data_IF_887207476959
#
_entry.id   IF_887207476959
#
_cell.length_a   1.000
_cell.length_b   1.000
_cell.length_c   1.000
_cell.angle_alpha   90.00
_cell.angle_beta   90.00
_cell.angle_gamma   90.00
#
_symmetry.space_group_name_H-M   'P 1'
#
loop_
_entity.id
_entity.type
_entity.pdbx_description
1 polymer ?
#
# COMPACT_ATOMS: atom_id res chain seq x y z
N UNK A 1 23.45 -28.77 -50.08
CA UNK A 1 24.71 -29.46 -49.21
C UNK A 1 23.93 -29.06 -47.34
N UNK A 2 22.74 -30.12 -46.90
CA UNK A 2 23.36 -31.09 -46.09
C UNK A 2 24.52 -30.66 -45.42
N UNK A 3 24.35 -31.05 -43.82
CA UNK A 3 23.62 -31.78 -42.64
C UNK A 3 23.61 -31.27 -41.42
N UNK A 4 22.22 -30.87 -40.91
CA UNK A 4 21.72 -31.89 -39.87
C UNK A 4 22.93 -33.13 -39.14
N UNK A 5 22.72 -33.32 -37.99
CA UNK A 5 23.34 -34.03 -36.96
C UNK A 5 22.77 -34.37 -35.71
N UNK A 6 21.79 -35.76 -35.77
CA UNK A 6 21.35 -35.66 -34.57
C UNK A 6 22.23 -37.16 -33.91
N UNK A 7 21.88 -37.66 -32.80
CA UNK A 7 21.47 -38.65 -32.29
C UNK A 7 21.31 -38.57 -30.63
N UNK A 8 20.37 -39.14 -30.41
CA UNK A 8 19.77 -40.80 -30.16
C UNK A 8 20.89 -41.32 -28.89
N UNK A 9 20.77 -41.72 -27.62
CA UNK A 9 19.61 -41.95 -27.29
C UNK A 9 20.04 -42.28 -25.74
N UNK A 10 19.10 -43.11 -24.41
CA UNK A 10 19.19 -43.94 -23.93
C UNK A 10 17.94 -43.33 -22.83
N UNK A 11 16.86 -44.35 -22.93
CA UNK A 11 15.73 -44.90 -21.67
C UNK A 11 16.19 -45.91 -20.93
N UNK A 12 15.80 -45.72 -19.44
CA UNK A 12 16.12 -46.99 -18.35
C UNK A 12 14.90 -46.31 -17.39
N UNK A 13 13.95 -46.89 -17.53
CA UNK A 13 12.33 -46.76 -16.44
C UNK A 13 12.94 -48.00 -15.77
N UNK A 14 12.95 -47.94 -14.18
CA UNK A 14 12.55 -49.09 -13.22
C UNK A 14 11.85 -48.14 -12.35
N UNK A 15 10.30 -48.45 -12.07
CA UNK A 15 9.66 -48.77 -11.32
C UNK A 15 9.51 -49.58 -10.14
N UNK A 16 9.62 -49.14 -8.89
CA UNK A 16 9.21 -50.39 -8.03
C UNK A 16 8.32 -50.13 -6.79
N UNK A 17 7.69 -50.32 -6.59
CA UNK A 17 6.51 -49.87 -5.38
C UNK A 17 6.22 -51.28 -4.44
N UNK A 18 6.75 -51.37 -3.42
CA UNK A 18 6.11 -52.21 -2.85
C UNK A 18 6.13 -51.78 -1.07
N UNK A 19 5.10 -51.32 -0.51
CA UNK A 19 4.09 -52.03 0.60
C UNK A 19 5.01 -52.51 2.05
N UNK A 20 3.85 -51.59 3.10
CA UNK A 20 4.13 -51.86 4.67
C UNK A 20 4.12 -52.89 5.52
N UNK A 21 4.74 -52.89 7.02
CA UNK A 21 4.33 -52.98 7.99
C UNK A 21 5.16 -53.12 9.06
N UNK A 22 5.02 -52.18 9.84
CA UNK A 22 4.94 -52.18 11.40
C UNK A 22 6.38 -53.17 12.09
N UNK A 23 6.65 -51.95 13.24
CA UNK A 23 7.57 -52.32 14.69
C UNK A 23 7.71 -51.25 15.51
N UNK A 24 7.08 -51.16 16.71
CA UNK A 24 6.93 -50.35 17.67
C UNK A 24 8.13 -50.46 18.49
N UNK A 25 8.54 -49.19 18.82
CA UNK A 25 9.95 -48.90 19.44
C UNK A 25 9.65 -47.42 20.84
N UNK A 26 8.76 -47.65 21.57
CA UNK A 26 8.89 -46.43 22.54
C UNK A 26 10.21 -46.27 23.56
N UNK A 27 10.70 -44.81 23.06
CA UNK A 27 11.62 -44.30 24.21
C UNK A 27 11.68 -42.69 23.84
N UNK A 28 10.99 -42.00 25.07
CA UNK A 28 11.02 -40.37 23.94
C UNK A 28 12.47 -39.58 24.69
N UNK A 29 12.57 -38.49 23.82
CA UNK A 29 13.37 -37.65 24.45
C UNK A 29 12.55 -36.25 24.27
N UNK A 30 11.88 -35.73 25.23
CA UNK A 30 11.38 -34.00 25.43
C UNK A 30 12.16 -33.22 24.27
N UNK A 31 11.97 -32.72 23.25
CA UNK A 31 12.24 -31.43 22.86
C UNK A 31 10.77 -30.53 23.16
N UNK A 32 10.86 -30.18 24.49
CA UNK A 32 9.65 -29.17 24.93
C UNK A 32 9.97 -27.70 23.83
N UNK A 33 8.95 -28.38 23.11
CA UNK A 33 8.58 -27.13 21.46
C UNK A 33 7.67 -26.20 22.04
N UNK A 34 8.14 -25.47 23.70
CA UNK A 34 7.49 -24.29 23.98
C UNK A 34 7.62 -22.78 22.92
N UNK A 35 7.40 -22.83 22.01
CA UNK A 35 6.75 -22.08 21.30
C UNK A 35 5.58 -21.60 20.61
N UNK A 36 4.71 -20.66 21.74
CA UNK A 36 3.56 -20.54 21.30
C UNK A 36 3.39 -20.33 19.71
N UNK A 37 2.29 -21.47 19.31
CA UNK A 37 1.41 -21.38 18.27
C UNK A 37 0.23 -19.90 18.56
N UNK A 38 0.99 -18.90 18.62
CA UNK A 38 0.22 -17.51 18.97
C UNK A 38 -0.52 -17.03 17.58
N UNK A 39 -1.86 -17.01 17.69
CA UNK A 39 -2.59 -16.73 16.42
C UNK A 39 -2.23 -15.95 15.22
N UNK A 40 -1.72 -16.70 13.88
CA UNK A 40 -0.77 -16.08 13.01
C UNK A 40 -2.51 -15.45 12.02
N UNK A 41 -2.08 -14.17 12.56
CA UNK A 41 -2.93 -12.95 12.00
C UNK A 41 -2.79 -11.13 12.41
N UNK A 42 -3.82 -11.10 11.83
CA UNK A 42 -3.53 -9.41 11.91
C UNK A 42 -4.94 -8.83 12.39
N UNK A 43 -4.79 -7.59 12.99
CA UNK A 43 -6.66 -7.29 13.30
C UNK A 43 -6.21 -5.36 12.64
N UNK A 44 -7.04 -5.07 12.54
CA UNK A 44 -7.17 -3.39 11.81
C UNK A 44 -8.14 -3.57 13.38
N UNK A 45 -7.47 -2.25 14.35
CA UNK A 45 -8.37 -1.52 15.31
C UNK A 45 -9.53 -0.89 14.55
N UNK A 46 -10.72 -0.98 14.79
CA UNK A 46 -11.89 -0.07 13.52
C UNK A 46 -12.32 1.03 14.37
N UNK A 47 -11.14 1.99 14.35
CA UNK A 47 -11.37 3.43 14.77
C UNK A 47 -10.30 4.21 14.32
N UNK A 48 -10.51 5.54 13.37
CA UNK A 48 -9.96 6.63 13.13
C UNK A 48 -8.83 6.95 14.08
N UNK A 49 -7.80 6.92 12.99
CA UNK A 49 -6.89 8.29 13.98
C UNK A 49 -6.70 9.37 13.76
N UNK A 50 -7.03 9.55 12.75
CA UNK A 50 -7.02 10.91 11.83
C UNK A 50 -8.03 11.04 10.90
N UNK A 51 -8.20 12.39 10.17
CA UNK A 51 -9.27 12.83 9.27
C UNK A 51 -8.78 13.31 8.02
N UNK A 52 -8.34 12.71 7.22
CA UNK A 52 -7.16 12.83 5.92
C UNK A 52 -7.89 13.27 4.73
N UNK A 53 -7.89 14.24 3.71
CA UNK A 53 -8.13 14.32 2.43
C UNK A 53 -7.26 13.62 1.25
N UNK A 54 -7.52 13.02 0.31
CA UNK A 54 -6.49 12.77 -0.71
C UNK A 54 -6.81 13.69 -2.21
N UNK A 55 -5.96 13.78 -2.34
CA UNK A 55 -5.97 15.08 -3.48
C UNK A 55 -4.63 14.59 -4.47
N UNK A 56 -4.38 14.71 -6.15
CA UNK A 56 -3.27 14.94 -6.76
C UNK A 56 -2.53 16.05 -6.65
N UNK A 57 -1.35 15.95 -6.90
CA UNK A 57 -0.21 16.21 -6.94
C UNK A 57 0.39 17.21 -8.25
N UNK A 58 -0.04 18.14 -8.66
CA UNK A 58 0.25 18.50 -9.54
C UNK A 58 1.44 19.42 -10.11
N UNK A 59 2.32 19.46 -11.05
CA UNK A 59 3.62 20.29 -10.85
C UNK A 59 2.81 21.68 -11.10
N UNK A 60 3.94 22.61 -10.16
CA UNK A 60 3.37 24.17 -10.47
C UNK A 60 3.97 24.63 -11.26
N UNK A 61 4.66 24.37 -12.34
CA UNK A 61 4.77 24.89 -13.58
C UNK A 61 3.80 24.95 -14.38
N UNK A 62 2.64 24.11 -13.92
CA UNK A 62 1.98 23.59 -14.99
C UNK A 62 0.23 23.90 -14.51
N UNK A 63 -0.05 24.94 -14.52
CA UNK A 63 -1.53 25.82 -13.91
C UNK A 63 -2.48 24.93 -14.99
N UNK A 64 -2.25 25.28 -16.12
CA UNK A 64 -3.13 24.50 -17.20
C UNK A 64 -3.83 23.16 -16.88
N UNK A 65 -2.66 22.37 -16.67
CA UNK A 65 -3.00 21.32 -16.56
C UNK A 65 -3.82 20.87 -15.29
N UNK A 66 -3.47 21.63 -13.98
CA UNK A 66 -4.31 21.66 -12.61
C UNK A 66 -5.82 21.94 -13.04
N UNK A 67 -5.96 22.70 -13.81
CA UNK A 67 -7.25 23.35 -14.60
C UNK A 67 -7.96 21.97 -15.08
N UNK A 68 -7.67 21.45 -16.01
CA UNK A 68 -8.38 20.04 -16.45
C UNK A 68 -8.22 18.90 -15.87
N UNK A 69 -7.40 18.65 -14.53
CA UNK A 69 -7.67 17.64 -13.92
C UNK A 69 -8.48 18.12 -12.81
N UNK A 70 -9.30 19.41 -12.33
CA UNK A 70 -9.96 19.73 -11.91
C UNK A 70 -11.50 19.70 -12.31
N UNK A 71 -11.77 20.14 -13.25
CA UNK A 71 -12.57 19.35 -14.66
C UNK A 71 -12.87 17.80 -14.56
N UNK A 72 -11.93 17.25 -15.05
CA UNK A 72 -11.87 16.09 -14.78
C UNK A 72 -12.54 15.42 -13.76
N UNK A 73 -12.01 15.45 -12.30
CA UNK A 73 -12.14 15.37 -11.11
C UNK A 73 -13.77 15.78 -11.04
N UNK A 74 -14.17 16.63 -11.35
CA UNK A 74 -15.93 17.12 -11.10
C UNK A 74 -16.85 16.70 -12.30
N UNK A 75 -15.97 16.16 -13.57
CA UNK A 75 -16.91 15.41 -14.38
C UNK A 75 -17.12 13.82 -13.85
N UNK A 76 -15.88 12.83 -13.59
CA UNK A 76 -16.41 11.29 -13.09
C UNK A 76 -17.08 11.55 -11.80
N UNK A 77 -16.95 12.68 -11.16
CA UNK A 77 -18.02 12.54 -9.83
C UNK A 77 -19.70 12.74 -10.49
N UNK A 78 -19.52 13.64 -10.59
CA UNK A 78 -20.91 14.15 -11.68
C UNK A 78 -21.51 12.91 -12.54
N UNK A 79 -20.50 11.97 -13.04
CA UNK A 79 -21.18 11.35 -14.51
C UNK A 79 -20.98 9.98 -14.07
N UNK A 80 -21.01 9.70 -12.40
CA UNK A 80 -20.89 8.35 -11.73
C UNK A 80 -20.15 7.09 -12.19
N UNK A 81 -18.38 7.92 -12.77
CA UNK A 81 -17.24 7.10 -13.15
C UNK A 81 -16.51 6.99 -12.06
N UNK A 82 -16.84 7.77 -11.27
CA UNK A 82 -16.00 7.68 -10.06
C UNK A 82 -16.32 6.93 -9.09
N UNK A 83 -17.92 6.52 -8.61
CA UNK A 83 -18.08 5.82 -8.28
C UNK A 83 -18.41 4.09 -8.37
N UNK A 84 -18.16 3.72 -9.92
CA UNK A 84 -17.92 2.88 -10.90
C UNK A 84 -16.57 2.37 -10.65
N UNK A 85 -15.54 3.31 -10.25
CA UNK A 85 -14.13 3.17 -9.96
C UNK A 85 -13.68 2.56 -8.74
N UNK A 86 -14.95 3.37 -7.57
CA UNK A 86 -14.76 2.55 -6.42
C UNK A 86 -15.51 1.46 -6.09
N UNK A 87 -16.25 1.52 -7.05
CA UNK A 87 -17.57 -0.05 -6.94
C UNK A 87 -16.47 -1.27 -7.03
N UNK A 88 -14.81 -1.09 -8.49
CA UNK A 88 -14.11 -1.94 -8.26
C UNK A 88 -13.18 -2.33 -7.74
N UNK A 89 -12.96 -1.74 -6.18
CA UNK A 89 -12.18 -1.82 -4.77
C UNK A 89 -12.69 -1.89 -3.82
N UNK A 90 -13.77 -1.37 -3.73
CA UNK A 90 -14.42 -1.46 -2.58
C UNK A 90 -15.28 -2.22 -2.41
N UNK A 91 -16.26 -2.61 -3.57
CA UNK A 91 -17.22 -3.09 -3.95
C UNK A 91 -17.03 -4.48 -4.37
N UNK A 92 -18.22 -5.02 -5.30
CA UNK A 92 -17.89 -6.33 -6.01
C UNK A 92 -17.76 -6.03 -7.46
N UNK A 93 -17.16 -5.32 -8.10
CA UNK A 93 -16.69 -4.93 -9.31
C UNK A 93 -15.57 -5.24 -9.05
N UNK A 94 -15.20 -5.31 -10.71
CA UNK A 94 -13.57 -5.82 -11.10
C UNK A 94 -12.40 -5.22 -11.06
N UNK A 95 -11.54 -5.58 -10.64
CA UNK A 95 -10.33 -4.14 -10.53
C UNK A 95 -9.62 -4.33 -12.02
N UNK A 96 -9.36 -3.36 -12.76
CA UNK A 96 -9.00 -2.85 -13.97
C UNK A 96 -7.50 -3.04 -14.39
N UNK A 97 -6.89 -3.35 -15.31
CA UNK A 97 -5.54 -3.45 -15.14
C UNK A 97 -5.29 -2.13 -16.46
N UNK A 98 -4.44 -1.76 -15.91
CA UNK A 98 -3.28 -0.43 -16.55
C UNK A 98 -2.33 -0.62 -17.12
N UNK A 99 -1.79 -0.48 -18.12
CA UNK A 99 -0.48 -0.73 -18.61
C UNK A 99 -0.03 0.53 -19.07
N UNK A 100 1.40 0.49 -18.69
CA UNK A 100 2.13 2.41 -18.75
C UNK A 100 2.46 2.15 -19.82
N UNK A 101 2.84 3.21 -20.80
CA UNK A 101 3.84 3.11 -21.88
C UNK A 101 5.43 3.41 -21.46
N UNK A 102 6.22 3.20 -22.43
CA UNK A 102 7.40 3.44 -22.05
C UNK A 102 7.63 4.88 -21.83
N UNK A 103 8.15 5.58 -21.10
CA UNK A 103 8.73 6.99 -21.10
C UNK A 103 9.64 7.34 -22.82
N UNK A 104 9.07 8.32 -23.66
CA UNK A 104 9.15 9.45 -24.34
C UNK A 104 9.18 10.54 -24.93
N UNK A 105 9.94 10.70 -24.58
CA UNK A 105 9.92 12.58 -24.55
C UNK A 105 9.69 12.68 -26.43
N UNK A 106 9.94 12.28 -27.22
CA UNK A 106 9.27 13.06 -28.54
C UNK A 106 7.87 12.39 -28.85
N UNK A 107 7.15 12.22 -27.80
CA UNK A 107 5.72 11.74 -27.45
C UNK A 107 4.81 13.07 -26.39
N UNK A 108 3.37 13.33 -27.28
CA UNK A 108 2.88 13.86 -25.98
C UNK A 108 2.27 13.15 -25.08
N UNK A 109 2.59 12.79 -23.42
CA UNK A 109 2.56 11.92 -22.80
C UNK A 109 2.61 12.63 -21.48
N UNK A 110 1.36 12.06 -20.38
CA UNK A 110 1.07 12.30 -19.06
C UNK A 110 2.27 11.46 -18.20
N UNK A 111 3.04 12.09 -17.46
CA UNK A 111 3.75 11.40 -16.80
C UNK A 111 3.37 11.44 -15.25
N UNK A 112 2.68 10.55 -14.79
CA UNK A 112 2.06 10.29 -13.21
C UNK A 112 3.55 9.74 -12.14
N UNK A 113 3.91 9.96 -11.33
CA UNK A 113 4.60 9.71 -10.82
C UNK A 113 3.68 9.04 -9.04
N UNK A 114 3.98 7.76 -8.59
CA UNK A 114 3.06 7.10 -7.84
C UNK A 114 4.41 5.74 -7.29
N UNK A 115 3.19 5.29 -6.03
CA UNK A 115 4.28 4.55 -5.21
C UNK A 115 3.15 3.25 -5.30
N UNK A 116 3.50 1.96 -6.20
CA UNK A 116 2.40 0.85 -6.00
C UNK A 116 2.36 -0.08 -5.87
N UNK A 117 2.30 0.06 -4.31
CA UNK A 117 2.51 -0.93 -3.51
C UNK A 117 1.33 -0.56 -2.15
N UNK A 118 0.15 0.43 -2.83
CA UNK A 118 -0.70 1.07 -1.71
C UNK A 118 -2.12 0.59 -2.16
N UNK A 119 -2.39 -0.92 -2.09
CA UNK A 119 -3.89 -1.36 -2.44
C UNK A 119 -4.82 -0.50 -0.90
N UNK A 120 -5.92 0.11 -2.31
CA UNK A 120 -6.40 -0.61 -3.57
C UNK A 120 -6.37 0.82 -4.13
N UNK A 121 -5.50 1.86 -4.25
CA UNK A 121 -5.43 2.86 -4.62
C UNK A 121 -4.12 2.60 -5.70
N UNK A 122 -3.23 2.39 -5.26
CA UNK A 122 -2.57 1.89 -6.71
C UNK A 122 -1.02 0.75 -6.13
N UNK A 123 -1.21 -0.34 -6.55
CA UNK A 123 -0.82 -1.35 -6.77
C UNK A 123 -0.58 -2.20 -8.26
N UNK A 124 0.89 -3.01 -7.36
CA UNK A 124 1.48 -3.95 -9.08
C UNK A 124 0.40 -4.82 -8.97
N UNK A 125 0.18 -5.39 -10.15
CA UNK A 125 -0.38 -6.95 -10.45
C UNK A 125 0.85 -7.31 -11.70
N UNK A 126 1.71 -8.00 -11.25
CA UNK A 126 2.92 -8.26 -12.46
C UNK A 126 3.71 -7.15 -12.85
N UNK A 127 3.62 -7.10 -14.25
CA UNK A 127 4.16 -6.04 -14.99
C UNK A 127 3.26 -4.82 -15.57
N UNK A 128 1.88 -5.03 -14.67
CA UNK A 128 0.70 -3.93 -14.97
C UNK A 128 0.49 -3.22 -13.60
N UNK A 129 -0.68 -2.13 -13.72
CA UNK A 129 -1.25 -1.82 -12.34
C UNK A 129 -2.39 -1.48 -12.06
N UNK A 130 -3.11 -1.58 -10.82
CA UNK A 130 -4.73 -1.21 -10.91
C UNK A 130 -4.39 -0.66 -9.21
N UNK A 131 -5.25 -0.26 -9.16
CA UNK A 131 -5.91 0.53 -8.23
C UNK A 131 -6.58 1.84 -8.20
N UNK A 132 -7.46 2.35 -7.74
CA UNK A 132 -8.50 3.50 -7.71
C UNK A 132 -7.32 4.58 -8.65
N UNK A 133 -6.42 5.05 -8.24
CA UNK A 133 -5.40 6.37 -8.97
C UNK A 133 -5.07 5.68 -10.06
N UNK A 134 -4.73 4.41 -10.50
CA UNK A 134 -4.16 3.94 -12.14
C UNK A 134 -5.40 3.93 -12.25
N UNK A 135 -6.38 4.22 -12.33
CA UNK A 135 -7.88 3.84 -13.40
C UNK A 135 -8.20 5.34 -13.86
N UNK A 136 -8.21 6.17 -12.88
CA UNK A 136 -7.93 7.67 -12.61
C UNK A 136 -6.94 7.80 -13.48
N UNK A 137 -5.54 7.82 -13.33
CA UNK A 137 -4.59 7.88 -14.01
C UNK A 137 -4.63 7.61 -15.32
N UNK A 138 -5.34 6.83 -16.29
CA UNK A 138 -5.40 6.24 -17.42
C UNK A 138 -6.99 7.33 -18.03
N UNK A 139 -7.85 7.53 -17.47
CA UNK A 139 -8.74 7.86 -17.71
C UNK A 139 -8.73 9.47 -18.34
N UNK A 140 -7.92 10.04 -17.16
CA UNK A 140 -7.83 11.77 -17.03
C UNK A 140 -6.49 11.72 -18.23
N UNK A 141 -5.27 10.81 -18.47
CA UNK A 141 -4.68 10.78 -20.01
C UNK A 141 -5.49 10.71 -20.84
N UNK A 142 -6.26 10.19 -21.83
CA UNK A 142 -7.34 9.26 -22.36
C UNK A 142 -8.28 11.13 -22.49
N UNK A 143 -8.80 11.66 -21.36
CA UNK A 143 -9.55 12.47 -21.46
C UNK A 143 -8.51 14.00 -21.82
N UNK A 144 -7.28 13.97 -22.00
CA UNK A 144 -6.10 15.07 -22.15
C UNK A 144 -5.73 14.90 -23.51
N UNK A 145 -5.78 13.69 -24.38
CA UNK A 145 -5.67 13.00 -25.17
C UNK A 145 -3.97 12.44 -25.22
N UNK A 146 -3.72 12.35 -24.24
CA UNK A 146 -2.05 11.96 -23.90
C UNK A 146 -1.86 10.32 -23.45
N UNK A 147 -0.96 10.24 -23.92
CA UNK A 147 -0.02 8.96 -23.98
C UNK A 147 0.12 8.61 -22.15
N UNK A 148 -0.28 7.83 -21.35
CA UNK A 148 -0.03 7.79 -19.79
C UNK A 148 1.32 6.79 -19.65
N UNK A 149 2.23 7.05 -18.95
CA UNK A 149 3.51 7.15 -18.48
C UNK A 149 3.63 7.14 -16.70
N UNK A 150 3.30 5.80 -16.29
CA UNK A 150 3.61 5.53 -15.12
C UNK A 150 5.13 5.08 -14.37
N UNK A 151 5.21 6.35 -13.33
CA UNK A 151 6.61 6.27 -13.03
C UNK A 151 6.01 5.67 -11.39
N UNK A 152 6.52 4.71 -11.36
CA UNK A 152 6.71 3.73 -9.56
C UNK A 152 8.14 4.06 -9.19
N UNK A 153 7.67 4.73 -8.04
CA UNK A 153 9.17 4.85 -6.70
C UNK A 153 9.16 5.15 -5.45
N UNK A 154 9.87 5.41 -4.55
CA UNK A 154 9.27 5.04 -3.14
C UNK A 154 8.35 6.55 -2.15
N UNK A 155 7.71 6.39 -1.96
CA UNK A 155 6.34 7.55 -1.78
C UNK A 155 6.98 8.88 -1.14
N UNK A 156 7.96 8.66 -0.81
CA UNK A 156 8.66 10.15 -0.22
C UNK A 156 9.33 10.98 -1.31
N UNK A 157 9.58 10.19 -2.36
CA UNK A 157 9.95 10.80 -3.58
C UNK A 157 9.20 11.06 -4.96
N UNK A 158 7.55 10.96 -4.04
CA UNK A 158 6.72 11.37 -5.11
C UNK A 158 6.51 12.77 -5.46
N UNK A 159 6.11 13.38 -4.42
CA UNK A 159 6.16 14.65 -4.64
C UNK A 159 7.30 15.36 -4.91
N UNK A 160 8.45 14.94 -4.65
CA UNK A 160 9.95 16.06 -4.78
C UNK A 160 9.91 15.32 -6.79
N UNK A 161 9.78 14.40 -7.10
CA UNK A 161 9.68 13.68 -8.31
C UNK A 161 8.94 15.01 -9.40
N UNK A 162 7.48 15.23 -8.64
CA UNK A 162 6.82 16.19 -9.61
C UNK A 162 7.34 17.58 -9.91
N UNK A 163 7.73 18.56 -8.28
CA UNK A 163 8.72 19.90 -8.11
C UNK A 163 9.51 19.67 -8.85
N UNK A 164 10.91 18.73 -9.32
CA UNK A 164 11.47 18.66 -10.38
C UNK A 164 10.96 18.42 -11.94
N UNK A 165 10.02 18.63 -12.38
CA UNK A 165 9.62 18.18 -13.53
C UNK A 165 10.10 16.74 -14.22
N UNK A 166 10.20 16.21 -13.30
CA UNK A 166 10.65 14.52 -13.73
C UNK A 166 8.83 13.70 -13.95
N UNK A 167 7.92 14.59 -13.38
CA UNK A 167 6.06 13.88 -13.23
C UNK A 167 5.82 15.37 -13.49
N UNK A 168 4.16 14.90 -14.37
CA UNK A 168 3.10 16.00 -14.26
C UNK A 168 2.60 16.22 -13.36
N UNK A 169 2.30 14.91 -12.30
CA UNK A 169 1.44 14.84 -11.71
C UNK A 169 1.73 13.94 -10.36
N UNK A 170 1.64 14.03 -9.35
CA UNK A 170 1.75 12.75 -8.48
C UNK A 170 0.08 11.95 -8.32
N UNK A 171 0.56 10.75 -8.27
CA UNK A 171 -1.39 9.86 -7.99
C UNK A 171 -1.40 9.17 -7.12
N UNK A 172 -0.81 9.11 -5.60
CA UNK A 172 -0.57 8.39 -4.80
C UNK A 172 -1.51 8.65 -3.31
N UNK A 173 -2.31 8.12 -3.48
CA UNK A 173 -2.97 8.53 -2.50
C UNK A 173 -2.80 9.23 -1.37
N UNK A 174 -2.36 10.91 -2.50
CA UNK A 174 -1.61 11.63 -1.38
C UNK A 174 -2.50 12.60 -0.66
N UNK A 175 -2.26 12.45 0.86
CA UNK A 175 -2.74 13.70 2.04
C UNK A 175 -2.47 14.74 1.69
N UNK A 176 -3.39 16.10 1.39
CA UNK A 176 -3.33 17.25 1.17
C UNK A 176 -2.33 17.92 2.33
N UNK A 177 -0.86 18.21 2.56
CA UNK A 177 -0.10 18.89 3.52
C UNK A 177 0.74 20.11 2.66
N UNK A 178 0.91 20.70 3.78
CA UNK A 178 1.35 22.58 4.18
C UNK A 178 2.76 22.03 3.40
N UNK A 179 3.71 20.66 4.06
CA UNK A 179 5.00 20.75 3.62
C UNK A 179 5.13 19.95 2.02
N UNK A 180 4.33 19.20 1.67
CA UNK A 180 3.96 19.01 -0.03
C UNK A 180 3.41 20.23 -1.02
N UNK A 181 3.07 21.00 -0.60
CA UNK A 181 2.37 22.27 -1.31
C UNK A 181 4.00 22.87 -1.57
N UNK A 182 4.76 22.80 -1.10
CA UNK A 182 6.67 23.38 -1.51
C UNK A 182 6.49 22.47 -2.89
N UNK A 183 6.49 21.38 -3.54
CA UNK A 183 6.79 20.64 -4.54
C UNK A 183 5.27 20.76 -5.42
N UNK A 184 3.99 20.24 -4.87
CA UNK A 184 3.25 20.57 -6.17
C UNK A 184 1.90 21.37 -6.09
N UNK A 185 1.05 21.89 -6.75
CA UNK A 185 -0.21 22.29 -6.27
C UNK A 185 -1.31 21.13 -6.38
N UNK A 186 -1.85 20.92 -4.99
CA UNK A 186 -3.04 20.05 -4.78
C UNK A 186 -4.24 20.49 -6.10
N UNK A 187 -4.61 19.31 -6.47
CA UNK A 187 -6.00 19.19 -7.24
C UNK A 187 -7.45 19.35 -5.78
N UNK A 188 -8.24 19.65 -6.47
CA UNK A 188 -9.75 19.44 -5.52
C UNK A 188 -9.80 17.78 -5.25
N UNK A 189 -9.87 17.87 -3.95
CA UNK A 189 -9.87 16.25 -3.10
C UNK A 189 -10.74 15.25 -3.78
N UNK A 190 -9.98 14.26 -3.66
CA UNK A 190 -10.97 13.10 -4.58
C UNK A 190 -11.31 12.10 -3.38
N UNK A 191 -10.96 12.05 -2.31
CA UNK A 191 -11.36 10.65 -1.42
C UNK A 191 -10.61 11.33 -0.06
N UNK A 192 -11.56 10.59 1.07
CA UNK A 192 -11.25 10.46 2.41
C UNK A 192 -10.87 10.11 2.98
N UNK A 193 -9.50 9.87 3.88
CA UNK A 193 -8.81 8.96 4.39
C UNK A 193 -9.00 9.09 5.78
N UNK A 194 -8.32 7.74 6.55
CA UNK A 194 -7.71 7.93 8.03
C UNK A 194 -6.62 7.76 8.41
N UNK A 195 -5.78 7.54 9.01
CA UNK A 195 -4.68 6.26 10.01
C UNK A 195 -5.54 5.73 10.57
N UNK A 196 -5.21 4.25 10.60
CA UNK A 196 -5.70 2.91 12.04
C UNK A 196 -4.51 2.16 12.36
N UNK A 197 -4.69 2.22 13.57
CA UNK A 197 -4.16 1.08 14.11
C UNK A 197 -3.75 -0.73 13.78
N UNK A 198 -2.79 -1.06 13.20
CA UNK A 198 -3.19 -2.48 12.95
C UNK A 198 -2.25 -3.04 14.13
N UNK A 199 -2.93 -4.29 14.64
CA UNK A 199 -2.06 -5.17 15.92
C UNK A 199 -2.03 -6.66 15.88
N UNK A 200 -1.23 -7.40 16.27
CA UNK A 200 -1.43 -9.08 15.95
C UNK A 200 -3.12 -9.42 16.92
N UNK A 201 -3.59 -10.12 15.74
CA UNK A 201 -4.66 -11.02 15.85
C UNK A 201 -5.09 -11.36 17.81
N UNK A 202 -4.18 -11.71 18.26
CA UNK A 202 -3.92 -12.20 19.73
C UNK A 202 -4.01 -11.07 21.12
N UNK A 203 -3.49 -9.57 20.31
CA UNK A 203 -3.38 -8.64 20.78
C UNK A 203 -4.51 -7.88 21.59
N UNK A 204 -5.18 -8.25 22.87
CA UNK A 204 -6.73 -7.46 22.94
C UNK A 204 -6.66 -6.72 23.88
N UNK A 205 -5.42 -5.54 24.02
CA UNK A 205 -5.24 -4.16 24.62
C UNK A 205 -6.08 -3.09 23.99
N UNK A 206 -6.75 -3.18 23.07
CA UNK A 206 -7.47 -2.16 22.25
C UNK A 206 -9.00 -2.66 22.06
N UNK A 207 -8.98 -3.89 22.56
CA UNK A 207 -10.60 -4.36 22.23
C UNK A 207 -11.98 -3.74 23.14
N UNK A 208 -11.51 -3.01 23.96
CA UNK A 208 -12.06 -2.15 24.32
C UNK A 208 -12.54 -0.33 23.81
N UNK A 209 -11.44 -0.55 23.11
CA UNK A 209 -11.41 1.53 22.89
C UNK A 209 -12.88 1.60 21.95
N UNK A 210 -13.38 3.00 22.14
CA UNK A 210 -14.38 2.95 21.04
C UNK A 210 -14.09 4.23 20.43
N UNK A 211 -12.79 5.28 20.79
CA UNK A 211 -12.75 6.37 20.34
C UNK A 211 -10.93 6.49 20.51
N UNK A 212 -10.49 7.44 19.56
CA UNK A 212 -8.91 7.79 19.40
C UNK A 212 -8.61 8.02 20.63
N UNK A 213 -9.18 8.50 21.47
CA UNK A 213 -8.49 9.20 22.87
C UNK A 213 -8.20 7.55 23.47
N UNK A 214 -9.25 7.25 23.58
CA UNK A 214 -8.96 5.48 24.12
C UNK A 214 -7.48 4.77 23.34
N UNK A 215 -7.63 5.17 22.07
CA UNK A 215 -6.37 4.37 21.55
C UNK A 215 -4.98 5.31 21.57
N UNK A 216 -5.05 6.67 21.83
CA UNK A 216 -3.86 7.54 22.50
C UNK A 216 -3.51 7.01 23.60
N UNK A 217 -4.38 6.92 24.18
CA UNK A 217 -4.47 6.74 25.86
C UNK A 217 -3.32 5.36 26.30
N UNK A 218 -3.52 4.50 25.41
CA UNK A 218 -3.05 3.37 25.42
C UNK A 218 -1.37 3.66 24.79
N UNK A 219 -1.38 4.13 23.58
CA UNK A 219 -0.28 4.78 22.98
C UNK A 219 0.77 5.68 23.46
N UNK A 220 -0.06 6.44 24.33
CA UNK A 220 0.77 7.53 25.16
C UNK A 220 1.50 7.11 26.21
N UNK A 221 0.81 5.31 26.87
CA UNK A 221 1.56 4.72 27.86
C UNK A 221 2.57 4.03 27.52
N UNK A 222 2.91 3.74 26.41
CA UNK A 222 4.20 3.59 26.01
C UNK A 222 5.18 3.98 26.23
N UNK A 223 6.56 3.37 26.45
CA UNK A 223 8.10 3.60 25.83
C UNK A 223 8.79 3.58 25.08
N UNK A 224 9.73 4.03 24.70
CA UNK A 224 10.88 3.22 24.00
C UNK A 224 11.47 2.32 23.54
N UNK A 225 10.90 0.68 24.28
CA UNK A 225 10.69 -0.25 23.78
C UNK A 225 9.76 -0.89 22.75
N UNK A 226 8.58 -0.38 22.95
CA UNK A 226 8.00 -0.40 21.61
C UNK A 226 8.02 0.22 20.33
N UNK A 227 7.94 -0.45 19.67
CA UNK A 227 8.57 -0.37 17.92
C UNK A 227 6.94 -0.52 17.18
N UNK A 228 6.95 0.87 17.03
CA UNK A 228 5.83 0.91 15.66
C UNK A 228 6.18 1.20 14.56
N UNK A 229 5.91 0.65 13.42
CA UNK A 229 5.76 0.18 12.34
C UNK A 229 5.05 1.35 11.13
N UNK A 230 5.57 2.08 10.49
CA UNK A 230 5.20 2.93 9.38
C UNK A 230 5.31 3.27 8.43
N UNK A 231 4.82 3.69 7.44
CA UNK A 231 5.34 3.75 5.67
C UNK A 231 6.20 5.10 5.84
N UNK A 232 7.47 5.06 5.06
CA UNK A 232 7.66 6.21 5.20
C UNK A 232 7.40 7.57 4.19
N UNK A 233 7.78 9.05 5.34
CA UNK A 233 6.79 10.05 4.43
C UNK A 233 5.18 10.17 4.75
N UNK A 234 4.64 9.25 5.44
CA UNK A 234 3.26 9.35 5.50
C UNK A 234 3.12 10.32 6.68
N UNK A 235 1.46 10.38 6.57
CA UNK A 235 0.90 10.92 7.45
C UNK A 235 0.86 9.63 9.29
N UNK A 236 0.83 8.34 8.86
CA UNK A 236 1.00 8.04 9.96
C UNK A 236 2.35 7.87 10.46
N UNK A 237 3.85 8.37 9.42
CA UNK A 237 5.05 8.37 10.67
C UNK A 237 4.87 9.42 10.95
N UNK A 238 4.24 10.82 10.82
CA UNK A 238 3.99 11.94 11.20
C UNK A 238 3.15 11.90 12.61
N UNK A 239 2.14 10.71 12.42
CA UNK A 239 1.15 10.69 13.66
C UNK A 239 1.90 10.28 15.00
N UNK A 240 2.88 9.08 14.75
CA UNK A 240 3.96 8.52 15.61
C UNK A 240 5.20 9.45 16.29
N UNK A 241 5.29 10.56 15.39
CA UNK A 241 7.04 10.90 15.18
C UNK A 241 6.73 12.45 16.02
N UNK A 242 5.13 12.78 15.82
CA UNK A 242 4.81 14.04 16.01
C UNK A 242 4.87 15.24 14.59
N UNK A 243 3.73 15.91 14.28
CA UNK A 243 4.01 16.90 13.81
C UNK A 243 2.91 18.06 13.85
N UNK A 244 3.70 19.35 14.31
CA UNK A 244 2.73 20.61 14.40
C UNK A 244 1.62 21.28 13.77
N UNK A 245 2.09 20.93 12.27
CA UNK A 245 1.15 20.91 11.38
C UNK A 245 -0.26 20.26 11.60
N UNK A 246 -0.19 19.14 11.89
CA UNK A 246 -1.33 18.30 12.10
C UNK A 246 -1.64 18.40 13.69
N UNK A 247 -0.80 19.12 14.46
CA UNK A 247 -1.19 18.98 15.94
C UNK A 247 -0.80 17.53 16.86
N UNK A 248 -0.29 17.00 16.07
CA UNK A 248 0.49 15.55 16.32
C UNK A 248 1.48 15.72 17.94
N UNK A 249 1.19 15.28 18.87
CA UNK A 249 2.60 15.66 19.75
C UNK A 249 3.31 14.35 19.36
N UNK A 250 3.01 13.38 18.89
CA UNK A 250 3.60 12.16 19.00
C UNK A 250 4.12 10.98 19.98
N UNK A 251 4.90 10.11 20.23
CA UNK A 251 4.37 9.32 21.19
C UNK A 251 6.32 8.87 21.06
N UNK A 252 6.69 8.42 22.53
CA UNK A 252 7.89 8.38 23.50
C UNK A 252 8.26 6.53 22.61
N UNK A 253 7.57 6.27 21.91
CA UNK A 253 8.24 4.50 21.20
C UNK A 253 9.22 5.07 19.77
N UNK A 254 9.79 4.13 19.52
CA UNK A 254 10.46 4.19 18.32
C UNK A 254 9.35 3.63 17.04
N UNK A 255 9.99 5.06 16.76
CA UNK A 255 8.87 4.70 15.16
C UNK A 255 9.78 4.28 14.24
N UNK A 256 9.50 2.56 13.34
CA UNK A 256 10.47 2.13 12.44
C UNK A 256 9.74 2.34 10.96
N UNK A 257 10.58 2.78 10.39
CA UNK A 257 10.18 3.28 8.41
C UNK A 257 10.53 1.96 7.56
N UNK A 258 9.24 1.64 6.67
CA UNK A 258 9.21 0.90 5.23
C UNK A 258 8.87 1.82 4.32
N UNK A 259 9.36 1.00 3.82
CA UNK A 259 8.81 1.39 2.16
C UNK A 259 7.53 0.95 1.58
N UNK A 260 6.45 -0.10 2.22
CA UNK A 260 5.50 -0.14 2.35
C UNK A 260 4.94 -0.65 3.72
N UNK A 261 3.43 -0.44 4.01
CA UNK A 261 2.64 -0.86 5.25
C UNK A 261 3.08 -2.58 4.87
N UNK A 262 2.50 -3.47 4.06
CA UNK A 262 3.03 -4.88 3.71
C UNK A 262 3.95 -5.42 4.80
N UNK A 263 5.17 -4.48 4.12
CA UNK A 263 6.47 -4.96 5.03
C UNK A 263 6.53 -4.52 6.53
N UNK A 264 5.84 -3.67 6.71
CA UNK A 264 5.85 -2.85 8.10
C UNK A 264 4.75 -4.20 8.87
N UNK A 265 3.79 -5.03 8.36
CA UNK A 265 3.02 -5.45 9.00
C UNK A 265 3.78 -7.02 8.89
N UNK A 266 4.37 -7.53 7.84
CA UNK A 266 5.11 -8.74 7.91
C UNK A 266 5.83 -9.00 9.01
N UNK A 267 6.60 -7.80 9.19
CA UNK A 267 7.75 -7.55 10.54
C UNK A 267 7.08 -7.33 11.38
N UNK A 268 6.02 -7.29 11.81
CA UNK A 268 4.85 -6.77 13.30
C UNK A 268 5.15 -8.61 13.24
N UNK A 269 4.35 -9.22 12.48
CA UNK A 269 4.37 -10.46 12.44
C UNK A 269 5.28 -11.71 12.80
N UNK A 270 6.35 -11.21 12.15
CA UNK A 270 7.62 -12.16 12.80
C UNK A 270 8.22 -11.54 13.67
N UNK A 271 7.69 -10.66 14.37
CA UNK A 271 7.74 -9.92 16.28
C UNK A 271 9.27 -9.03 16.47
N UNK A 272 9.46 -8.58 15.58
CA UNK A 272 10.61 -7.31 15.38
C UNK A 272 9.83 -5.84 15.35
N UNK A 273 8.93 -5.64 15.38
CA UNK A 273 7.74 -4.89 16.14
C UNK A 273 6.76 -4.94 16.53
N UNK A 274 6.55 -3.97 17.17
CA UNK A 274 5.02 -4.41 18.25
C UNK A 274 3.85 -4.08 17.18
N UNK A 275 3.64 -3.03 16.65
CA UNK A 275 2.23 -2.18 16.08
C UNK A 275 2.34 -2.01 14.73
N UNK A 276 1.51 -1.42 13.99
CA UNK A 276 1.67 -0.44 12.59
C UNK A 276 0.11 0.23 13.16
N UNK A 277 0.79 1.99 12.44
CA UNK A 277 -0.14 2.75 11.56
C UNK A 277 -0.19 2.59 10.20
N UNK A 278 -1.08 2.40 9.36
CA UNK A 278 -0.94 3.17 8.31
C UNK A 278 -2.76 3.24 7.75
N UNK A 279 -2.84 3.80 7.03
CA UNK A 279 -4.36 4.18 6.50
C UNK A 279 -5.25 3.35 6.27
N UNK A 280 -6.94 3.67 6.19
CA UNK A 280 -7.94 2.91 7.03
C UNK A 280 -7.64 1.75 5.75
N UNK A 281 -8.06 2.15 4.70
CA UNK A 281 -8.40 1.59 3.07
C UNK A 281 -7.24 -0.03 3.10
N UNK A 282 -6.13 0.22 2.74
CA UNK A 282 -4.84 -0.26 2.73
C UNK A 282 -4.23 -1.25 4.41
N UNK A 283 -4.67 -1.02 5.43
CA UNK A 283 -4.93 -1.65 6.83
C UNK A 283 -6.04 -2.90 6.27
N UNK A 284 -6.97 -2.30 5.63
CA UNK A 284 -8.11 -3.61 5.68
C UNK A 284 -7.21 -4.41 4.70
N UNK A 285 -7.36 -4.12 3.48
CA UNK A 285 -6.63 -4.85 2.09
C UNK A 285 -5.33 -5.66 2.68
N UNK A 286 -4.35 -5.37 3.32
CA UNK A 286 -3.51 -5.91 4.29
C UNK A 286 -3.67 -7.11 4.81
N UNK A 287 -4.80 -6.89 6.10
CA UNK A 287 -5.19 -7.79 6.82
C UNK A 287 -6.11 -8.89 6.11
N UNK A 288 -6.95 -8.34 5.43
CA UNK A 288 -7.31 -9.50 4.88
C UNK A 288 -6.37 -10.29 3.93
N UNK A 289 -5.52 -9.84 3.07
CA UNK A 289 -4.72 -11.04 2.33
C UNK A 289 -3.69 -11.93 2.85
N UNK A 290 -3.64 -10.92 4.41
CA UNK A 290 -2.54 -11.78 5.39
C UNK A 290 -3.37 -12.67 6.02
N UNK A 291 -4.45 -12.76 6.17
CA UNK A 291 -5.10 -13.63 7.33
C UNK A 291 -6.13 -14.99 6.10
N UNK A 292 -6.01 -14.38 4.86
CA UNK A 292 -6.58 -15.78 3.99
C UNK A 292 -5.26 -16.74 4.07
N UNK A 293 -4.09 -16.11 4.41
CA UNK A 293 -2.78 -16.93 4.03
C UNK A 293 -2.72 -17.80 5.12
N UNK A 294 -3.05 -16.92 6.35
CA UNK A 294 -2.42 -18.16 7.57
C UNK A 294 -3.55 -19.26 8.07
#
# INVERSE_FOLDING_TARGET
>A
MKKIVAFMTAMIILITTSIMLTGCGTQGKDVSNAGGSGAKGVKVIDIQLTQEEYAFGVDKSQPELLEEVNKFIAQIKADGTFDSILNNYFGDGTPVEIVSAPLDSSKDQLVVATNAGFEPFEYTAGDKYLGVDMEIAALLAKYLDKELVINNMDFDAVCLSVGQGKADIAMAGLTIKEDRKEYVTFSDKYYDAAQKLMVKASDTRFDNCKTAADVEGILSGFDSKVKIGVQNGTTGQFYVQGDPDWGFEGYKTQCVGYKSGSLAVQDMLNGNIDYVIIDEAPAKCIAEAINELN
#
